data_IF_394486628691
#
_entry.id   IF_394486628691
#
_cell.length_a   1.000
_cell.length_b   1.000
_cell.length_c   1.000
_cell.angle_alpha   90.00
_cell.angle_beta   90.00
_cell.angle_gamma   90.00
#
_symmetry.space_group_name_H-M   'P 1'
#
loop_
_entity.id
_entity.type
_entity.pdbx_description
1 polymer ?
#
# COMPACT_ATOMS: atom_id res chain seq x y z
N UNK A 1 -15.59 13.66 -6.51
CA UNK A 1 -16.35 13.19 -5.47
C UNK A 1 -15.08 11.68 -5.52
N UNK A 2 -14.34 11.04 -4.58
CA UNK A 2 -13.98 9.99 -4.86
C UNK A 2 -15.63 8.63 -5.20
N UNK A 3 -14.86 8.32 -6.23
CA UNK A 3 -15.77 6.79 -6.45
C UNK A 3 -16.54 7.85 -7.76
N UNK A 4 -16.49 8.97 -8.41
CA UNK A 4 -17.04 9.71 -9.08
C UNK A 4 -16.30 10.63 -9.65
N UNK A 5 -15.95 10.53 -10.88
CA UNK A 5 -14.43 11.36 -11.52
C UNK A 5 -15.43 12.61 -11.96
N UNK A 6 -15.52 13.71 -11.53
CA UNK A 6 -16.06 15.07 -12.31
C UNK A 6 -15.84 15.22 -13.86
N UNK A 7 -15.09 14.44 -13.96
CA UNK A 7 -14.60 14.40 -15.43
C UNK A 7 -14.70 13.69 -16.71
N UNK A 8 -14.99 12.52 -16.05
CA UNK A 8 -14.74 11.28 -16.72
C UNK A 8 -15.37 10.27 -16.67
N UNK A 9 -17.04 9.85 -16.97
CA UNK A 9 -17.05 8.38 -17.01
C UNK A 9 -16.52 7.30 -16.69
N UNK A 10 -16.49 6.14 -15.92
CA UNK A 10 -15.59 5.20 -15.88
C UNK A 10 -16.14 4.65 -16.94
N UNK A 11 -15.35 3.97 -17.86
CA UNK A 11 -15.52 3.34 -18.92
C UNK A 11 -15.30 1.60 -18.74
N UNK A 12 -16.57 1.02 -18.24
CA UNK A 12 -16.83 -0.57 -17.87
C UNK A 12 -16.46 -1.43 -18.38
N UNK A 13 -16.83 -1.47 -20.26
CA UNK A 13 -16.21 -2.15 -20.99
C UNK A 13 -14.06 -2.24 -21.02
N UNK A 14 -13.33 -0.82 -20.87
CA UNK A 14 -12.34 -0.73 -20.94
C UNK A 14 -11.29 -1.56 -19.49
N UNK A 15 -12.18 -1.39 -18.47
CA UNK A 15 -12.03 -1.91 -17.10
C UNK A 15 -12.12 -3.61 -17.12
N UNK A 16 -13.62 -3.91 -17.83
CA UNK A 16 -13.55 -5.37 -18.02
C UNK A 16 -12.18 -5.98 -18.71
N UNK A 17 -12.08 -5.35 -19.88
CA UNK A 17 -10.87 -6.00 -20.77
C UNK A 17 -9.76 -6.07 -20.48
N UNK A 18 -9.19 -4.71 -19.65
CA UNK A 18 -7.99 -5.02 -18.88
C UNK A 18 -8.40 -5.87 -17.45
N UNK A 19 -8.85 -6.00 -16.33
CA UNK A 19 -9.22 -7.47 -15.90
C UNK A 19 -9.17 -8.57 -16.75
N UNK A 20 -9.83 -8.87 -17.67
CA UNK A 20 -9.89 -10.02 -18.70
C UNK A 20 -8.04 -10.56 -19.24
N UNK A 21 -7.58 -9.09 -19.85
CA UNK A 21 -5.99 -9.06 -20.22
C UNK A 21 -5.18 -9.68 -19.23
N UNK A 22 -5.25 -8.86 -18.22
CA UNK A 22 -4.05 -9.22 -16.59
C UNK A 22 -4.88 -10.56 -15.71
N UNK A 23 -5.74 -10.91 -15.95
CA UNK A 23 -6.11 -12.24 -15.30
C UNK A 23 -4.61 -13.04 -15.26
N UNK A 24 -4.33 -13.90 -14.35
CA UNK A 24 -3.38 -14.86 -14.81
C UNK A 24 -3.66 -16.27 -14.88
N UNK A 25 -3.53 -17.14 -15.98
CA UNK A 25 -3.65 -18.69 -16.47
C UNK A 25 -4.52 -19.51 -15.24
N UNK A 26 -4.25 -19.45 -13.89
CA UNK A 26 -4.76 -20.11 -13.02
C UNK A 26 -5.87 -19.21 -12.05
N UNK A 27 -6.45 -18.27 -12.62
CA UNK A 27 -7.72 -17.56 -11.71
C UNK A 27 -8.42 -17.31 -12.82
N UNK A 28 -9.70 -17.89 -12.26
CA UNK A 28 -11.04 -17.81 -13.56
C UNK A 28 -11.97 -16.29 -12.79
N UNK A 29 -12.50 -15.63 -13.64
CA UNK A 29 -13.92 -14.82 -13.35
C UNK A 29 -15.03 -15.30 -12.94
N UNK A 30 -15.55 -15.41 -12.20
CA UNK A 30 -17.17 -16.25 -12.48
C UNK A 30 -17.65 -15.61 -13.27
N UNK A 31 -18.52 -16.21 -14.04
CA UNK A 31 -19.08 -15.60 -15.24
C UNK A 31 -20.15 -15.20 -15.08
N UNK A 32 -21.14 -14.89 -13.49
CA UNK A 32 -22.00 -14.04 -13.36
C UNK A 32 -21.34 -12.94 -12.22
N UNK A 33 -19.83 -12.72 -12.26
CA UNK A 33 -19.29 -11.95 -11.56
C UNK A 33 -19.88 -10.32 -11.83
N UNK A 34 -20.75 -9.27 -11.28
CA UNK A 34 -20.74 -7.94 -11.36
C UNK A 34 -20.05 -7.22 -10.84
N UNK A 35 -19.67 -5.81 -11.91
CA UNK A 35 -19.09 -5.28 -11.39
C UNK A 35 -19.93 -3.59 -11.14
N UNK A 36 -19.95 -4.04 -9.22
CA UNK A 36 -20.99 -3.32 -8.44
C UNK A 36 -19.98 -1.83 -8.56
N UNK A 37 -20.80 -0.48 -9.03
CA UNK A 37 -20.06 0.61 -8.44
C UNK A 37 -20.42 1.15 -7.09
N UNK A 38 -19.21 1.08 -5.84
CA UNK A 38 -19.45 1.09 -4.78
C UNK A 38 -18.94 3.05 -4.17
N UNK A 39 -20.14 3.55 -4.12
CA UNK A 39 -19.15 5.60 -3.57
C UNK A 39 -18.34 5.43 -2.39
N UNK A 40 -17.48 5.60 -2.20
CA UNK A 40 -15.99 5.68 -1.10
C UNK A 40 -17.07 5.91 0.18
N UNK A 41 -18.15 7.20 0.24
CA UNK A 41 -18.48 8.04 1.11
C UNK A 41 -18.97 6.62 2.02
N UNK A 42 -18.54 5.89 3.32
CA UNK A 42 -18.86 4.94 4.37
C UNK A 42 -19.75 5.63 4.89
N UNK A 43 -20.26 7.11 4.90
CA UNK A 43 -21.25 7.74 5.75
C UNK A 43 -22.85 7.47 5.35
N UNK A 44 -23.26 7.08 4.14
CA UNK A 44 -24.03 6.74 3.31
C UNK A 44 -24.64 5.65 3.39
N UNK A 45 -23.81 4.72 4.41
CA UNK A 45 -24.21 3.14 4.35
C UNK A 45 -24.70 3.15 6.05
N UNK A 46 -25.53 1.96 5.94
CA UNK A 46 -25.49 1.13 7.70
C UNK A 46 -24.21 0.92 7.95
N UNK A 47 -23.89 1.06 8.94
CA UNK A 47 -22.72 0.36 9.82
C UNK A 47 -22.36 -1.36 9.81
N UNK A 48 -23.77 -1.78 9.96
CA UNK A 48 -23.29 -3.15 9.70
C UNK A 48 -23.61 -3.69 8.75
N UNK A 49 -23.81 -3.07 7.34
CA UNK A 49 -23.31 -3.40 6.14
C UNK A 49 -22.18 -3.54 5.18
N UNK A 50 -22.56 -4.44 4.50
CA UNK A 50 -21.19 -4.74 3.62
C UNK A 50 -21.00 -3.88 2.75
N UNK A 51 -21.56 -2.81 2.27
CA UNK A 51 -21.30 -1.78 1.93
C UNK A 51 -20.06 -0.73 2.56
N UNK A 52 -20.90 -0.68 3.67
CA UNK A 52 -19.95 0.15 4.57
C UNK A 52 -18.64 -0.60 4.91
N UNK A 53 -18.74 -1.50 5.21
CA UNK A 53 -17.41 -2.42 5.31
C UNK A 53 -16.40 -2.20 4.03
N UNK A 54 -16.92 -2.36 3.36
CA UNK A 54 -16.27 -2.15 1.47
C UNK A 54 -15.68 -0.88 1.29
N UNK A 55 -16.48 0.39 1.64
CA UNK A 55 -16.23 1.87 1.97
C UNK A 55 -15.28 2.53 2.49
N UNK A 56 -15.49 1.73 4.02
CA UNK A 56 -14.13 1.74 4.46
C UNK A 56 -13.09 1.53 3.94
N UNK A 57 -12.79 -0.42 3.87
CA UNK A 57 -11.94 -0.49 3.36
C UNK A 57 -10.83 -0.30 1.98
N UNK A 58 -12.04 0.31 0.82
CA UNK A 58 -11.57 1.78 0.47
C UNK A 58 -10.84 2.81 0.21
N UNK A 59 -11.35 3.41 1.63
CA UNK A 59 -10.93 4.75 2.18
C UNK A 59 -9.69 4.35 2.67
N UNK A 60 -9.30 3.17 3.23
CA UNK A 60 -8.17 2.52 3.49
C UNK A 60 -7.08 2.11 3.16
N UNK A 61 -7.41 1.33 1.82
CA UNK A 61 -6.65 1.52 0.84
C UNK A 61 -6.12 2.53 0.07
N UNK A 62 -6.84 3.53 -0.38
CA UNK A 62 -6.25 4.92 -0.48
C UNK A 62 -5.55 5.73 0.58
N UNK A 63 -5.39 5.56 1.62
CA UNK A 63 -4.83 6.37 2.48
C UNK A 63 -3.91 5.40 2.68
N UNK A 64 -3.27 4.38 2.44
CA UNK A 64 -2.41 3.60 2.55
C UNK A 64 -1.25 3.81 1.18
N UNK A 65 -2.17 3.57 -0.12
CA UNK A 65 -1.31 4.02 -1.52
C UNK A 65 -0.78 5.38 -1.30
N UNK A 66 -1.34 6.43 -0.55
CA UNK A 66 -1.22 7.90 -0.61
C UNK A 66 0.04 8.16 -0.08
N UNK A 67 -0.19 7.48 1.48
CA UNK A 67 1.17 7.11 2.59
C UNK A 67 1.92 6.46 1.74
N UNK A 68 2.09 5.40 1.20
CA UNK A 68 3.67 4.73 0.27
C UNK A 68 3.72 5.70 -0.52
N UNK A 69 3.24 6.26 -1.56
CA UNK A 69 3.73 7.51 -2.36
C UNK A 69 4.30 8.53 -1.92
N UNK A 70 3.80 9.03 -0.71
CA UNK A 70 3.91 10.70 0.07
C UNK A 70 5.27 9.79 0.90
N UNK A 71 5.83 8.95 1.14
CA UNK A 71 6.66 8.72 2.27
C UNK A 71 7.71 8.47 1.23
N UNK A 72 7.82 8.05 0.09
CA UNK A 72 9.00 7.58 -1.04
C UNK A 72 9.30 8.75 -1.73
N UNK A 73 8.57 10.06 -1.97
CA UNK A 73 8.68 11.30 -2.37
C UNK A 73 10.10 12.23 -1.62
N UNK A 74 10.65 12.24 -2.70
CA UNK A 74 12.31 12.87 -2.36
C UNK A 74 12.09 14.19 -1.32
N UNK A 75 12.43 14.56 -0.23
CA UNK A 75 12.85 15.70 0.82
C UNK A 75 10.88 16.29 0.95
N UNK A 76 10.30 15.13 0.95
CA UNK A 76 8.94 15.28 1.89
C UNK A 76 8.99 15.10 3.05
N UNK A 77 8.60 16.63 4.17
CA UNK A 77 8.66 16.82 5.75
C UNK A 77 7.41 15.58 6.14
N UNK A 78 7.39 14.56 6.75
CA UNK A 78 6.83 14.10 7.60
C UNK A 78 7.06 14.48 9.06
N UNK A 79 5.66 14.13 9.78
CA UNK A 79 5.97 14.65 10.80
C UNK A 79 5.13 13.79 12.33
N UNK A 80 5.77 13.18 13.19
CA UNK A 80 5.47 12.59 14.32
C UNK A 80 4.59 13.40 15.41
N UNK A 81 3.68 13.79 14.76
CA UNK A 81 2.48 14.72 16.07
C UNK A 81 1.23 14.41 15.56
N UNK A 82 0.66 13.84 16.21
CA UNK A 82 -0.68 13.41 15.96
C UNK A 82 -1.67 14.83 16.77
N UNK A 83 -2.04 15.84 15.95
CA UNK A 83 -2.81 16.99 16.05
C UNK A 83 -4.04 16.55 17.07
N UNK A 84 -4.20 17.76 18.03
CA UNK A 84 -5.43 17.57 18.86
C UNK A 84 -7.02 17.88 18.31
N UNK A 85 -7.97 18.00 18.44
CA UNK A 85 -9.17 18.14 18.45
C UNK A 85 -9.42 20.35 18.21
N UNK A 86 -9.24 20.75 16.76
CA UNK A 86 -9.28 21.99 16.92
C UNK A 86 -8.08 22.40 16.52
N UNK A 87 -7.10 21.98 16.12
CA UNK A 87 -5.76 21.96 15.50
C UNK A 87 -5.95 22.55 13.87
N UNK A 88 -5.33 23.25 13.66
CA UNK A 88 -4.95 23.94 12.68
C UNK A 88 -3.74 22.99 11.45
N UNK A 89 -3.77 22.06 10.91
CA UNK A 89 -3.73 21.45 10.36
C UNK A 89 -2.75 21.50 8.91
N UNK A 90 -1.70 21.98 8.95
CA UNK A 90 -0.66 22.31 7.39
C UNK A 90 -0.65 21.60 6.67
N UNK A 91 -0.09 20.53 7.67
CA UNK A 91 0.53 19.27 6.16
C UNK A 91 -0.53 17.36 6.63
N UNK A 92 -1.96 17.18 6.21
CA UNK A 92 -2.16 16.08 6.58
C UNK A 92 -1.37 15.48 6.20
N UNK A 93 -1.18 15.33 4.47
CA UNK A 93 -0.31 14.26 4.14
C UNK A 93 0.72 13.61 5.04
N UNK A 94 1.69 14.36 5.48
CA UNK A 94 2.58 14.09 6.11
C UNK A 94 2.81 13.41 7.70
N UNK A 95 1.51 13.57 7.88
CA UNK A 95 0.98 13.23 9.45
C UNK A 95 0.82 11.80 8.79
N UNK A 96 -0.08 11.34 8.49
CA UNK A 96 -0.98 10.37 7.47
C UNK A 96 0.10 9.80 7.17
N UNK A 97 1.00 9.75 6.06
CA UNK A 97 2.22 9.48 5.54
C UNK A 97 3.42 9.32 6.98
N UNK A 98 3.01 9.27 8.10
CA UNK A 98 4.25 9.20 9.07
C UNK A 98 4.45 7.84 9.43
N UNK A 99 3.77 6.74 10.02
CA UNK A 99 4.34 5.37 10.37
C UNK A 99 4.91 4.39 9.05
N UNK A 100 4.38 4.75 7.80
CA UNK A 100 4.88 4.00 6.92
C UNK A 100 6.41 5.02 6.59
N UNK A 101 6.43 5.99 6.68
CA UNK A 101 7.78 6.71 6.25
C UNK A 101 8.94 5.86 7.43
N UNK A 102 8.41 6.14 8.75
CA UNK A 102 8.99 5.49 9.81
C UNK A 102 9.41 3.96 9.31
N UNK A 103 8.89 3.25 8.98
CA UNK A 103 9.03 1.42 8.90
C UNK A 103 9.56 1.72 7.41
N UNK A 104 10.25 2.32 6.41
CA UNK A 104 10.78 2.78 5.54
C UNK A 104 12.09 2.84 5.86
N UNK A 105 12.09 4.32 6.72
CA UNK A 105 13.41 5.19 7.20
C UNK A 105 13.89 3.56 8.29
N UNK A 106 12.95 3.10 9.01
CA UNK A 106 14.02 1.93 9.80
C UNK A 106 14.22 0.98 9.40
N UNK A 107 13.94 0.49 8.44
CA UNK A 107 14.16 -0.55 7.44
C UNK A 107 16.11 -0.28 6.95
N UNK A 108 15.81 1.17 6.07
CA UNK A 108 17.18 1.96 5.96
C UNK A 108 18.29 1.36 6.95
N UNK A 109 17.61 1.78 8.03
CA UNK A 109 19.42 1.40 9.04
C UNK A 109 19.60 0.36 9.06
N UNK A 110 18.86 -0.71 8.51
CA UNK A 110 19.97 -2.12 8.71
C UNK A 110 19.64 -3.06 9.71
N UNK A 111 20.92 -2.61 10.80
CA UNK A 111 21.62 -3.04 11.97
C UNK A 111 20.47 -3.57 12.98
N UNK A 112 19.25 -2.81 12.96
CA UNK A 112 18.32 -2.89 14.24
C UNK A 112 16.76 -3.32 13.67
N UNK A 113 16.73 -3.36 12.08
CA UNK A 113 15.35 -3.45 11.87
C UNK A 113 15.41 -5.49 12.48
N UNK A 114 16.01 -6.03 12.21
CA UNK A 114 15.81 -7.35 12.61
C UNK A 114 15.56 -7.90 13.81
N UNK A 115 16.13 -7.14 15.02
CA UNK A 115 15.18 -7.11 16.74
C UNK A 115 14.07 -6.58 16.62
N UNK A 116 13.41 -5.66 15.67
CA UNK A 116 12.28 -5.11 15.83
C UNK A 116 11.31 -5.66 15.50
N UNK A 117 9.93 -5.56 15.91
CA UNK A 117 8.87 -6.17 16.03
C UNK A 117 7.89 -6.10 15.08
N UNK A 118 8.61 -5.07 14.01
CA UNK A 118 8.38 -4.91 12.52
C UNK A 118 8.86 -6.12 11.46
N UNK A 119 9.82 -6.28 12.20
CA UNK A 119 11.06 -7.41 10.94
C UNK A 119 10.01 -8.82 10.38
N UNK A 120 9.18 -9.19 10.51
CA UNK A 120 8.05 -10.13 10.34
C UNK A 120 7.20 -9.63 9.64
N UNK A 121 6.92 -8.88 10.20
CA UNK A 121 5.04 -7.99 9.72
C UNK A 121 4.71 -7.60 8.85
N UNK A 122 5.71 -7.11 7.71
CA UNK A 122 5.42 -6.72 6.59
C UNK A 122 6.62 -7.12 5.16
N UNK A 123 6.30 -7.54 4.52
CA UNK A 123 7.35 -7.65 3.46
C UNK A 123 6.84 -6.37 2.09
N UNK A 124 8.15 -5.54 1.60
CA UNK A 124 7.80 -4.96 0.40
C UNK A 124 8.71 -5.28 -0.76
N UNK A 125 8.17 -5.19 -1.72
CA UNK A 125 8.67 -5.76 -3.32
C UNK A 125 8.53 -4.62 -3.92
N UNK A 126 10.16 -4.38 -4.83
CA UNK A 126 9.92 -3.55 -5.57
C UNK A 126 9.78 -3.62 -7.20
N UNK A 127 8.47 -3.62 -7.74
CA UNK A 127 7.75 -4.03 -8.96
C UNK A 127 8.81 -2.88 -9.94
N UNK A 128 8.90 -3.26 -11.45
CA UNK A 128 9.68 -2.61 -12.13
C UNK A 128 9.31 -3.42 -13.32
N UNK A 129 9.18 -2.82 -14.31
CA UNK A 129 8.97 -2.96 -15.79
C UNK A 129 10.66 -2.86 -16.19
N UNK A 130 10.97 -4.17 -17.18
CA UNK A 130 11.82 -4.16 -18.14
C UNK A 130 11.58 -5.06 -19.02
N UNK A 131 12.04 -4.56 -20.10
CA UNK A 131 11.72 -4.95 -21.68
C UNK A 131 10.18 -5.13 -21.63
N UNK A 132 9.31 -4.63 -21.72
CA UNK A 132 8.03 -4.63 -21.31
C UNK A 132 7.14 -5.94 -20.59
N UNK A 133 7.97 -6.64 -19.39
CA UNK A 133 7.80 -7.48 -19.04
C UNK A 133 8.07 -7.25 -17.31
N UNK A 134 7.24 -7.53 -16.32
CA UNK A 134 7.07 -6.98 -14.64
C UNK A 134 8.13 -7.65 -14.23
N UNK A 135 9.29 -6.99 -13.85
CA UNK A 135 10.19 -7.66 -12.92
C UNK A 135 9.68 -6.92 -11.07
N UNK A 136 9.95 -8.30 -10.63
CA UNK A 136 9.58 -8.26 -9.12
C UNK A 136 10.98 -8.22 -8.53
N UNK A 137 11.38 -7.36 -8.05
CA UNK A 137 12.76 -7.33 -6.67
C UNK A 137 12.10 -7.69 -5.18
N UNK A 138 12.12 -8.71 -5.31
CA UNK A 138 11.97 -8.87 -3.73
C UNK A 138 12.98 -8.15 -3.60
N UNK A 139 12.33 -7.03 -2.54
CA UNK A 139 13.32 -6.01 -1.45
C UNK A 139 13.26 -7.15 -0.23
N UNK A 140 13.87 -8.60 -0.27
CA UNK A 140 13.74 -9.22 0.69
C UNK A 140 15.39 -8.92 1.40
N UNK A 141 14.47 -8.37 2.85
CA UNK A 141 15.83 -8.34 3.85
C UNK A 141 16.70 -9.28 3.71
N UNK A 142 17.83 -9.99 3.15
CA UNK A 142 18.82 -10.70 2.98
C UNK A 142 18.28 -11.69 4.57
N UNK A 143 17.91 -12.36 3.92
CA UNK A 143 17.79 -13.93 4.84
C UNK A 143 20.18 -13.92 5.44
N UNK A 144 19.58 -13.58 6.39
CA UNK A 144 21.30 -13.61 6.97
C UNK A 144 20.94 -14.96 7.43
N UNK A 145 21.74 -16.25 6.64
CA UNK A 145 21.72 -17.29 6.63
C UNK A 145 22.30 -17.41 8.13
N UNK A 146 21.47 -17.63 9.15
CA UNK A 146 22.06 -18.26 10.39
C UNK A 146 23.05 -19.33 10.34
N UNK A 147 24.32 -18.89 10.35
CA UNK A 147 25.35 -19.50 10.25
C UNK A 147 25.73 -20.25 11.40
N UNK A 148 25.15 -20.92 12.52
CA UNK A 148 25.92 -21.83 13.65
C UNK A 148 27.39 -22.59 13.77
N UNK A 149 27.81 -21.79 13.46
CA UNK A 149 29.62 -21.96 14.01
C UNK A 149 30.38 -20.54 14.59
N UNK A 150 30.47 -20.79 15.57
CA UNK A 150 31.69 -20.60 16.24
C UNK A 150 32.77 -20.09 15.08
N UNK A 151 33.63 -18.48 15.07
CA UNK A 151 34.22 -18.27 14.47
C UNK A 151 34.97 -17.99 13.25
N UNK A 152 35.39 -17.00 13.13
CA UNK A 152 36.57 -15.97 12.03
C UNK A 152 36.96 -16.43 10.82
N UNK A 153 36.77 -16.23 9.77
CA UNK A 153 38.14 -15.21 9.12
C UNK A 153 37.85 -14.54 7.99
N UNK A 154 38.61 -13.59 6.73
CA UNK A 154 38.67 -12.73 6.37
C UNK A 154 39.89 -12.72 5.61
N UNK A 155 39.21 -13.06 4.02
CA UNK A 155 40.23 -12.57 3.25
C UNK A 155 39.23 -11.62 1.84
#
# INVERSE_FOLDING_TARGET
>A
TDGQPHYRRLNEFRILSRLMEEVRDYVEIYENAELVHLPSDHKEYNRESEEYIHANMLQLTDMLLGSSIHACLKNVRVINTNPKIGDSVKNKKGIVAYPVKEMLDKRKRGRSFQNSSHYGAFSITKAFINNNEWGFENIIAKDIPILNKTQLSLF
#
